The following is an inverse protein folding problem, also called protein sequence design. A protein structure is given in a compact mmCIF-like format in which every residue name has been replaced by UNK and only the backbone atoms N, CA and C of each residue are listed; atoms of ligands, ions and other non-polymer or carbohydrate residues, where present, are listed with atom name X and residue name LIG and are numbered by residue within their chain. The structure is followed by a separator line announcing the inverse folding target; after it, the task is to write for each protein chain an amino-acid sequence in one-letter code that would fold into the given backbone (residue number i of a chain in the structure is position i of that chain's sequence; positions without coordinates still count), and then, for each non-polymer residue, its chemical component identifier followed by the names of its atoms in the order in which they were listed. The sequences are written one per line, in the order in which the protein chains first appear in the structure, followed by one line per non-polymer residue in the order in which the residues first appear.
data_IF_436658109101
#
_entry.id   IF_436658109101
#
_cell.length_a   1.000
_cell.length_b   1.000
_cell.length_c   1.000
_cell.angle_alpha   90.00
_cell.angle_beta   90.00
_cell.angle_gamma   90.00
#
_symmetry.space_group_name_H-M   'P 1'
#
loop_
_entity.id
_entity.type
_entity.pdbx_description
1 polymer ?
#
# COMPACT_ATOMS: atom_id res chain seq x y z
N UNK A 1 -18.73 -4.71 8.25
CA UNK A 1 -19.36 -3.99 9.44
C UNK A 1 -18.75 -3.96 10.52
N UNK A 2 -18.71 -2.51 11.28
CA UNK A 2 -17.94 -2.50 12.22
C UNK A 2 -19.43 -1.65 12.85
N UNK A 3 -19.70 -1.97 14.24
CA UNK A 3 -20.91 -1.47 15.33
C UNK A 3 -20.08 -0.78 16.25
N UNK A 4 -20.36 0.17 16.83
CA UNK A 4 -19.92 1.47 17.84
C UNK A 4 -20.33 0.61 19.05
N UNK A 5 -19.89 0.02 19.67
CA UNK A 5 -20.74 -0.17 21.26
C UNK A 5 -21.28 1.09 22.05
N UNK A 6 -22.68 0.65 22.46
CA UNK A 6 -23.28 1.88 23.60
C UNK A 6 -22.40 1.60 25.00
N UNK A 7 -22.16 2.43 25.53
CA UNK A 7 -21.32 2.26 26.78
C UNK A 7 -22.84 2.30 27.41
N UNK A 8 -22.82 1.47 28.71
CA UNK A 8 -23.74 1.42 29.74
C UNK A 8 -23.74 1.39 31.26
N UNK A 9 -22.16 1.44 31.42
CA UNK A 9 -21.51 1.77 33.01
C UNK A 9 -19.95 2.39 32.67
N UNK A 10 -19.58 2.02 33.70
CA UNK A 10 -17.96 2.57 33.93
C UNK A 10 -16.99 1.16 33.53
N UNK A 11 -16.96 1.06 31.89
CA UNK A 11 -16.14 -0.17 31.95
C UNK A 11 -17.12 -1.32 31.31
N UNK A 12 -18.64 -1.16 31.24
CA UNK A 12 -19.36 -1.81 30.33
C UNK A 12 -19.73 -1.11 29.46
N UNK A 13 -20.24 -1.88 28.00
CA UNK A 13 -20.26 -1.68 26.50
C UNK A 13 -21.36 -2.62 25.94
N UNK A 14 -22.35 -2.31 25.20
CA UNK A 14 -23.33 -3.42 24.77
C UNK A 14 -23.20 -3.11 23.39
N UNK A 15 -23.28 -4.65 22.96
CA UNK A 15 -23.34 -4.40 21.35
C UNK A 15 -25.06 -3.48 20.66
N UNK A 16 -24.97 -2.60 20.21
CA UNK A 16 -26.06 -2.05 19.70
C UNK A 16 -27.25 -2.98 18.37
N UNK A 17 -26.38 -3.84 17.57
CA UNK A 17 -27.44 -4.93 17.04
C UNK A 17 -26.62 -6.13 17.38
N UNK A 18 -27.05 -7.25 16.94
CA UNK A 18 -26.94 -8.22 16.98
C UNK A 18 -25.55 -8.70 15.71
N UNK A 19 -24.32 -9.55 16.53
CA UNK A 19 -23.71 -9.51 15.73
C UNK A 19 -23.24 -11.08 15.31
N UNK A 20 -22.69 -11.21 14.12
CA UNK A 20 -22.47 -12.56 13.22
C UNK A 20 -21.83 -13.54 14.16
N UNK A 21 -21.97 -14.78 14.95
CA UNK A 21 -21.34 -15.68 15.16
C UNK A 21 -21.61 -17.27 14.60
N UNK A 22 -21.66 -17.20 13.12
CA UNK A 22 -21.88 -18.27 12.71
C UNK A 22 -21.20 -18.08 11.40
N UNK A 23 -21.01 -19.85 10.67
CA UNK A 23 -20.37 -19.61 9.10
C UNK A 23 -18.86 -19.04 9.41
N UNK A 24 -18.71 -18.09 8.00
CA UNK A 24 -17.65 -17.81 7.79
C UNK A 24 -16.87 -16.42 8.58
N UNK A 25 -17.96 -15.94 9.65
CA UNK A 25 -18.13 -14.69 10.25
C UNK A 25 -16.75 -14.65 11.11
N UNK A 26 -15.95 -13.94 10.89
CA UNK A 26 -14.87 -13.54 12.08
C UNK A 26 -15.85 -12.00 12.55
N UNK A 27 -16.13 -12.23 13.69
CA UNK A 27 -16.69 -11.38 15.06
C UNK A 27 -15.51 -11.29 16.08
N UNK A 28 -15.37 -9.42 16.37
CA UNK A 28 -13.79 -8.98 17.23
C UNK A 28 -14.11 -7.83 17.67
N UNK A 29 -14.42 -7.81 19.10
CA UNK A 29 -14.39 -6.20 20.07
C UNK A 29 -12.70 -5.86 19.74
N UNK A 30 -12.75 -4.61 19.14
CA UNK A 30 -11.78 -3.90 18.51
C UNK A 30 -11.61 -2.59 19.55
N UNK A 31 -10.53 -2.05 20.38
CA UNK A 31 -10.22 -1.10 20.69
C UNK A 31 -8.72 -0.16 20.02
N UNK A 32 -9.35 0.77 19.25
CA UNK A 32 -8.07 1.41 18.70
C UNK A 32 -8.28 2.83 18.76
N UNK A 33 -7.27 3.59 18.54
CA UNK A 33 -6.96 5.16 18.66
C UNK A 33 -6.22 5.55 17.30
N UNK A 34 -6.62 5.00 15.98
CA UNK A 34 -5.98 5.12 14.75
C UNK A 34 -4.67 4.88 14.40
N UNK A 35 -3.42 5.18 15.61
CA UNK A 35 -2.16 4.15 15.60
C UNK A 35 -2.07 3.00 16.10
N UNK A 36 -2.66 2.14 16.89
CA UNK A 36 -3.50 0.91 17.48
C UNK A 36 -4.31 0.34 17.30
N UNK A 37 -4.58 -0.56 16.50
CA UNK A 37 -5.13 -1.50 16.71
C UNK A 37 -5.38 -2.94 17.18
N UNK A 38 -6.08 -2.97 18.24
CA UNK A 38 -6.17 -3.91 19.28
C UNK A 38 -7.54 -4.58 18.99
N UNK A 39 -7.65 -6.11 19.53
CA UNK A 39 -8.71 -6.73 19.71
C UNK A 39 -8.92 -7.58 20.44
N UNK A 40 -10.00 -8.25 20.81
CA UNK A 40 -9.86 -9.43 21.14
C UNK A 40 -11.40 -10.31 20.49
N UNK A 41 -10.93 -11.46 19.70
CA UNK A 41 -11.84 -12.35 18.80
C UNK A 41 -13.13 -12.61 19.82
N UNK A 42 -14.55 -12.74 19.93
CA UNK A 42 -15.47 -13.33 19.86
C UNK A 42 -15.93 -15.02 19.59
N UNK A 43 -15.79 -14.82 17.89
CA UNK A 43 -15.74 -15.79 16.97
C UNK A 43 -15.14 -16.13 15.76
N UNK A 44 -14.27 -16.82 15.57
CA UNK A 44 -13.75 -17.40 14.84
C UNK A 44 -13.73 -18.89 14.15
N UNK A 45 -14.12 -19.12 13.03
CA UNK A 45 -14.58 -20.26 12.77
C UNK A 45 -13.14 -21.34 12.48
N UNK A 46 -13.09 -22.56 12.57
CA UNK A 46 -12.11 -23.62 12.40
C UNK A 46 -11.94 -22.97 10.77
N UNK A 47 -10.57 -22.87 10.44
CA UNK A 47 -9.97 -22.80 9.46
C UNK A 47 -8.88 -24.14 8.58
N UNK A 48 -9.73 -25.25 8.26
CA UNK A 48 -8.86 -26.74 8.05
C UNK A 48 -7.59 -25.84 6.72
N UNK A 49 -7.41 -24.65 6.32
CA UNK A 49 -6.61 -24.68 5.09
C UNK A 49 -5.10 -24.40 6.00
N UNK A 50 -5.30 -24.06 7.31
CA UNK A 50 -4.35 -23.11 7.92
C UNK A 50 -4.19 -24.21 9.61
N UNK A 51 -3.43 -24.34 10.28
CA UNK A 51 -3.51 -24.67 11.72
C UNK A 51 -3.78 -23.83 12.85
N UNK A 52 -5.15 -23.56 12.36
CA UNK A 52 -5.95 -22.54 13.24
C UNK A 52 -7.03 -22.66 13.75
N UNK A 53 -7.11 -23.03 14.94
CA UNK A 53 -8.42 -23.49 16.20
C UNK A 53 -9.01 -22.62 15.84
N UNK A 54 -10.56 -23.28 15.62
CA UNK A 54 -11.81 -22.35 16.54
C UNK A 54 -12.00 -21.45 17.47
N UNK A 55 -12.14 -20.18 17.73
CA UNK A 55 -12.69 -19.56 18.48
C UNK A 55 -13.82 -19.34 18.38
N UNK A 56 -14.51 -20.44 19.49
CA UNK A 56 -16.13 -20.37 19.47
C UNK A 56 -16.67 -19.19 20.55
N UNK A 57 -17.75 -18.63 20.02
CA UNK A 57 -18.98 -17.72 20.82
C UNK A 57 -19.09 -18.27 21.85
N UNK A 58 -18.28 -17.98 23.34
CA UNK A 58 -18.78 -18.13 24.28
C UNK A 58 -19.40 -17.44 25.51
N UNK A 59 -20.79 -17.88 25.75
CA UNK A 59 -21.31 -17.24 26.28
C UNK A 59 -20.82 -16.23 27.45
N UNK A 60 -19.69 -16.55 28.39
CA UNK A 60 -18.83 -15.55 28.73
C UNK A 60 -17.30 -16.27 28.91
N UNK A 61 -16.28 -15.28 28.51
CA UNK A 61 -15.07 -15.56 28.12
C UNK A 61 -14.06 -14.51 28.56
N UNK A 62 -12.98 -14.15 29.05
CA UNK A 62 -12.52 -13.23 29.22
C UNK A 62 -10.71 -13.59 28.51
N UNK A 63 -10.20 -12.55 27.80
CA UNK A 63 -8.99 -12.83 27.03
C UNK A 63 -8.45 -11.66 27.00
N UNK A 64 -7.00 -11.12 26.83
CA UNK A 64 -6.28 -10.64 26.13
C UNK A 64 -6.26 -9.91 25.08
N UNK A 65 -6.26 -8.44 25.11
CA UNK A 65 -6.14 -7.40 23.42
C UNK A 65 -4.82 -7.72 23.07
N UNK A 66 -4.96 -8.16 21.85
CA UNK A 66 -3.75 -8.21 21.31
C UNK A 66 -4.30 -7.63 19.48
N UNK A 67 -2.43 -7.72 19.34
CA UNK A 67 -2.87 -6.76 17.87
C UNK A 67 -3.65 -7.38 17.25
N UNK A 68 -4.92 -6.69 16.45
CA UNK A 68 -5.43 -7.36 15.88
C UNK A 68 -5.24 -7.87 14.54
N UNK A 69 -3.73 -7.32 13.69
CA UNK A 69 -3.37 -8.08 12.53
C UNK A 69 -2.76 -9.44 13.37
N UNK A 70 -2.47 -9.79 14.34
CA UNK A 70 -2.01 -11.43 14.43
C UNK A 70 -3.32 -11.98 14.33
N UNK A 71 -4.85 -11.39 14.58
CA UNK A 71 -6.06 -12.40 14.79
C UNK A 71 -6.63 -12.70 13.54
N UNK A 72 -6.26 -11.22 13.01
CA UNK A 72 -7.13 -11.28 11.10
C UNK A 72 -6.10 -12.23 10.06
N UNK A 73 -4.79 -11.51 10.12
CA UNK A 73 -3.63 -12.28 9.38
C UNK A 73 -2.96 -13.62 9.71
N UNK A 74 -3.52 -14.73 10.00
CA UNK A 74 -3.30 -15.82 10.92
C UNK A 74 -2.68 -16.80 10.12
N UNK A 75 -2.31 -16.33 8.83
CA UNK A 75 -1.57 -16.76 7.58
C UNK A 75 -0.93 -16.38 7.50
N UNK A 76 -0.07 -14.72 7.86
CA UNK A 76 0.83 -14.30 7.85
C UNK A 76 1.94 -14.98 8.30
N UNK A 77 3.06 -15.38 8.26
CA UNK A 77 4.50 -15.72 8.87
C UNK A 77 5.04 -14.24 9.25
N UNK A 78 5.55 -14.69 10.10
CA UNK A 78 5.68 -13.25 11.28
C UNK A 78 6.85 -13.16 11.67
N UNK A 79 7.72 -14.32 10.90
CA UNK A 79 9.31 -14.97 11.53
C UNK A 79 10.02 -14.62 10.17
N UNK A 80 9.38 -13.70 9.26
CA UNK A 80 10.16 -13.72 8.11
C UNK A 80 11.01 -12.33 8.51
N UNK A 81 11.82 -12.08 7.98
CA UNK A 81 13.45 -10.97 8.60
C UNK A 81 12.14 -9.60 7.89
N UNK A 82 12.48 -8.55 8.37
CA UNK A 82 11.70 -7.24 8.95
C UNK A 82 12.95 -6.41 7.72
N UNK A 83 13.59 -7.52 7.78
CA UNK A 83 14.77 -6.55 6.67
C UNK A 83 14.56 -6.36 5.34
N UNK A 84 13.92 -7.73 4.73
CA UNK A 84 13.77 -8.08 3.68
C UNK A 84 12.32 -6.95 3.02
N UNK A 85 11.57 -6.10 3.55
CA UNK A 85 10.79 -5.87 2.95
C UNK A 85 11.45 -4.13 2.26
N UNK A 86 12.32 -3.55 3.91
CA UNK A 86 13.27 -2.65 3.45
C UNK A 86 14.00 -2.47 2.27
N UNK A 87 14.71 -3.99 2.10
CA UNK A 87 15.82 -4.11 0.96
C UNK A 87 14.89 -4.05 -0.15
N UNK A 88 14.18 -5.16 -0.31
CA UNK A 88 12.73 -4.94 -1.24
C UNK A 88 12.88 -3.63 -1.79
N UNK A 89 11.73 -2.55 -0.49
CA UNK A 89 11.65 -1.34 -1.24
C UNK A 89 12.69 -0.71 -1.19
N UNK A 90 14.00 -0.77 -0.64
CA UNK A 90 15.26 -0.02 -1.44
C UNK A 90 15.44 -0.37 -2.82
N UNK A 91 15.52 -1.42 -3.36
CA UNK A 91 15.45 -2.05 -4.82
C UNK A 91 14.68 -1.62 -6.28
N UNK A 92 13.40 -1.32 -5.27
CA UNK A 92 12.17 -1.09 -5.97
C UNK A 92 12.61 0.72 -6.08
N UNK A 93 12.71 1.58 -5.06
CA UNK A 93 13.25 2.67 -5.31
C UNK A 93 14.53 3.29 -6.18
N UNK A 94 15.67 2.32 -5.76
CA UNK A 94 16.62 2.36 -7.13
C UNK A 94 16.11 2.73 -8.53
N UNK A 95 15.51 1.42 -8.73
CA UNK A 95 14.67 1.01 -9.88
C UNK A 95 14.07 2.50 -10.52
N UNK A 96 13.14 2.74 -9.55
CA UNK A 96 11.84 3.83 -9.89
C UNK A 96 12.58 5.59 -10.19
N UNK A 97 14.25 5.79 -9.34
CA UNK A 97 14.90 6.52 -9.48
C UNK A 97 15.88 6.51 -10.73
N UNK A 98 16.30 4.93 -11.22
CA UNK A 98 16.60 4.94 -12.48
C UNK A 98 15.67 5.66 -13.41
N UNK A 99 14.75 5.08 -13.75
CA UNK A 99 13.82 5.80 -14.97
C UNK A 99 13.45 6.69 -14.68
N UNK A 100 13.20 7.39 -13.48
CA UNK A 100 12.60 8.82 -13.71
C UNK A 100 14.40 9.47 -14.42
N UNK A 101 15.41 9.07 -13.89
CA UNK A 101 16.42 9.96 -14.14
C UNK A 101 16.60 9.88 -15.57
N UNK A 102 16.88 8.80 -16.34
CA UNK A 102 16.78 8.42 -17.35
C UNK A 102 15.53 8.74 -18.75
N UNK A 103 14.40 9.68 -18.11
CA UNK A 103 13.75 10.16 -18.45
C UNK A 103 13.88 11.55 -18.60
N UNK A 104 14.22 12.19 -17.42
CA UNK A 104 14.65 13.58 -17.53
C UNK A 104 16.01 13.76 -18.51
N UNK A 105 16.51 12.62 -18.15
CA UNK A 105 18.39 12.80 -19.11
C UNK A 105 17.89 12.59 -20.57
N UNK A 106 16.83 11.95 -20.90
CA UNK A 106 16.86 11.66 -22.07
C UNK A 106 15.90 13.17 -22.91
N UNK A 107 14.70 13.12 -22.11
CA UNK A 107 14.41 14.38 -22.45
C UNK A 107 15.26 16.22 -22.61
N UNK A 108 15.87 16.41 -21.61
CA UNK A 108 16.90 17.24 -21.23
C UNK A 108 18.08 17.42 -22.46
N UNK A 109 18.26 15.88 -22.56
CA UNK A 109 19.39 15.94 -23.92
C UNK A 109 19.08 16.68 -24.96
N UNK A 110 17.47 15.99 -25.41
CA UNK A 110 16.99 16.05 -26.98
C UNK A 110 16.64 17.70 -27.03
N UNK A 111 15.71 18.36 -25.99
CA UNK A 111 15.98 20.00 -25.58
C UNK A 111 16.71 20.29 -26.37
N UNK A 112 18.30 20.35 -25.58
CA UNK A 112 19.74 20.90 -25.58
C UNK A 112 19.72 20.68 -27.36
N UNK A 113 19.75 19.41 -27.71
CA UNK A 113 19.66 19.18 -29.07
C UNK A 113 19.02 20.45 -30.21
N UNK A 114 17.95 20.89 -30.08
CA UNK A 114 16.66 21.85 -30.29
C UNK A 114 17.08 23.91 -30.04
N UNK A 115 18.01 23.17 -28.97
CA UNK A 115 18.40 24.74 -28.69
C UNK A 115 19.68 25.05 -29.03
N UNK A 116 20.36 24.00 -29.79
CA UNK A 116 22.11 24.52 -30.60
C UNK A 116 21.51 25.95 -31.46
N UNK A 117 22.17 27.03 -31.51
CA UNK A 117 22.27 27.94 -32.22
C UNK A 117 22.29 27.27 -33.53
N UNK A 118 21.50 27.43 -34.92
CA UNK A 118 21.38 26.64 -36.00
C UNK A 118 22.35 27.19 -36.74
N UNK A 119 23.41 26.54 -37.40
CA UNK A 119 24.53 26.79 -38.01
C UNK A 119 23.92 27.80 -38.69
N UNK A 120 24.21 29.17 -39.09
CA UNK A 120 24.12 29.66 -40.12
C UNK A 120 23.96 28.70 -41.70
N UNK A 121 22.60 28.57 -41.87
CA UNK A 121 22.86 28.07 -42.91
C UNK A 121 23.15 28.47 -44.24
N UNK A 122 23.89 27.93 -44.28
CA UNK A 122 25.18 28.19 -45.31
C UNK A 122 24.69 29.00 -46.42
N UNK A 123 24.91 30.32 -46.09
CA UNK A 123 23.91 31.13 -47.07
C UNK A 123 24.45 31.22 -48.32
N UNK A 124 23.45 30.61 -49.48
CA UNK A 124 23.57 30.27 -50.90
C UNK A 124 24.56 31.30 -51.06
N UNK A 125 25.90 31.09 -52.00
CA UNK A 125 26.69 32.24 -52.15
C UNK A 125 26.04 32.11 -53.82
N UNK A 126 25.21 33.06 -53.74
CA UNK A 126 24.72 33.12 -55.06
C UNK A 126 25.57 34.02 -55.47
N UNK A 127 26.21 33.45 -56.55
CA UNK A 127 27.49 33.62 -57.34
C UNK A 127 27.17 34.77 -58.28
N UNK A 128 27.73 36.08 -57.99
CA UNK A 128 27.51 36.61 -59.06
C UNK A 128 28.25 36.55 -60.04
N UNK A 129 26.72 36.59 -61.22
CA UNK A 129 27.23 36.51 -62.69
C UNK A 129 27.12 35.46 -63.26
N UNK A 130 25.56 35.00 -63.10
CA UNK A 130 24.88 34.25 -64.47
C UNK A 130 24.58 35.30 -65.62
N UNK A 131 25.13 35.33 -66.84
CA UNK A 131 24.51 36.14 -67.38
C UNK A 131 23.24 35.79 -67.87
N UNK A 132 21.88 36.79 -67.58
CA UNK A 132 20.75 36.40 -68.10
C UNK A 132 20.28 36.30 -69.61
N UNK A 133 20.20 35.09 -70.38
CA UNK A 133 19.74 34.57 -71.61
C UNK A 133 18.60 35.49 -71.83
N UNK A 134 19.18 36.46 -73.00
CA UNK A 134 17.38 36.66 -74.02
C UNK A 134 16.79 36.20 -74.50
#
# INVERSE_FOLDING_TARGET
MIDKLAKVGPGHYRSTQPVPVWGDWKTLLRVQDGRTMTAVPIYEPADDAIPAPEVPALASSTRPFVLEATILQRERDQSAPAWLFTAGGIVVLFLTLMVISALTWGAGRINNYENLPRRPEEEKHTVPGTPQAA
#
